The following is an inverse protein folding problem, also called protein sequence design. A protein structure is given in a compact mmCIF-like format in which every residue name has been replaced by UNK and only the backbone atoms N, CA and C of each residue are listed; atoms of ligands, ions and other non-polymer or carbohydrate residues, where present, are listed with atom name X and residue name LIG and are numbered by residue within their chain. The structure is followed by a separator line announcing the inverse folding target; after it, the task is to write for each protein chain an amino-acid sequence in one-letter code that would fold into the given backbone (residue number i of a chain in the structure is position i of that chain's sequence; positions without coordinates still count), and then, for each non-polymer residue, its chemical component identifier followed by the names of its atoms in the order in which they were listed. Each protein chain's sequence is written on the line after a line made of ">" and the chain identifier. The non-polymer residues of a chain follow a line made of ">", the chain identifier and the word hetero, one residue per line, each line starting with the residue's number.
data_IF_398470357567
#
_entry.id   IF_398470357567
#
_cell.length_a   1.000
_cell.length_b   1.000
_cell.length_c   1.000
_cell.angle_alpha   90.00
_cell.angle_beta   90.00
_cell.angle_gamma   90.00
#
_symmetry.space_group_name_H-M   'P 1'
#
loop_
_entity.id
_entity.type
_entity.pdbx_description
1 polymer ?
#
# COMPACT_ATOMS: atom_id res chain seq x y z
N UNK A 1 -26.13 -28.13 -41.99
CA UNK A 1 -25.44 -29.06 -40.88
C UNK A 1 -24.37 -27.86 -40.48
N UNK A 2 -24.06 -26.90 -41.33
CA UNK A 2 -23.37 -25.64 -41.02
C UNK A 2 -23.33 -24.75 -39.90
N UNK A 3 -24.45 -24.38 -40.02
CA UNK A 3 -25.10 -23.58 -38.98
C UNK A 3 -25.12 -24.01 -37.19
N UNK A 4 -25.14 -25.31 -37.46
CA UNK A 4 -24.31 -25.72 -35.88
C UNK A 4 -23.06 -26.20 -35.11
N UNK A 5 -22.01 -25.60 -36.65
CA UNK A 5 -21.01 -25.73 -36.51
C UNK A 5 -20.42 -24.26 -36.13
N UNK A 6 -20.93 -23.32 -36.04
CA UNK A 6 -20.61 -21.59 -36.26
C UNK A 6 -21.40 -21.27 -34.48
N UNK A 7 -22.02 -21.99 -34.79
CA UNK A 7 -22.72 -22.13 -32.86
C UNK A 7 -21.90 -22.35 -32.32
N UNK A 8 -21.18 -23.29 -32.09
CA UNK A 8 -20.59 -24.22 -31.34
C UNK A 8 -18.88 -23.30 -30.94
N UNK A 9 -18.30 -22.87 -32.23
CA UNK A 9 -16.94 -22.32 -32.23
C UNK A 9 -17.39 -20.77 -31.73
N UNK A 10 -18.45 -20.04 -31.97
CA UNK A 10 -18.84 -19.03 -30.96
C UNK A 10 -19.15 -19.38 -29.42
N UNK A 11 -19.42 -20.20 -29.04
CA UNK A 11 -19.95 -20.36 -27.80
C UNK A 11 -18.22 -20.71 -27.23
N UNK A 12 -17.45 -21.54 -28.34
CA UNK A 12 -15.93 -21.27 -27.58
C UNK A 12 -15.03 -20.04 -27.33
N UNK A 13 -15.10 -19.69 -28.50
CA UNK A 13 -14.49 -18.16 -28.59
C UNK A 13 -15.36 -17.06 -27.21
N UNK A 14 -16.30 -17.26 -26.91
CA UNK A 14 -16.65 -16.71 -26.08
C UNK A 14 -16.13 -17.31 -24.46
N UNK A 15 -15.90 -18.84 -24.29
CA UNK A 15 -15.65 -18.73 -23.10
C UNK A 15 -14.06 -18.91 -23.31
N UNK A 16 -13.23 -18.77 -23.83
CA UNK A 16 -11.96 -18.27 -24.04
C UNK A 16 -11.73 -17.04 -23.53
N UNK A 17 -13.12 -15.99 -23.97
CA UNK A 17 -13.10 -14.50 -24.02
C UNK A 17 -13.02 -14.49 -21.86
N UNK A 18 -13.91 -15.15 -21.61
CA UNK A 18 -14.40 -15.02 -20.30
C UNK A 18 -13.50 -15.40 -19.54
N UNK A 19 -12.16 -16.93 -19.75
CA UNK A 19 -11.29 -17.56 -19.17
C UNK A 19 -10.05 -16.38 -19.37
N UNK A 20 -10.25 -15.55 -20.30
CA UNK A 20 -9.18 -14.84 -20.33
C UNK A 20 -9.16 -13.50 -19.11
N UNK A 21 -10.31 -13.19 -19.16
CA UNK A 21 -10.89 -11.57 -18.25
C UNK A 21 -10.44 -12.37 -16.91
N UNK A 22 -11.44 -13.75 -16.70
CA UNK A 22 -11.05 -14.30 -15.18
C UNK A 22 -9.42 -14.40 -15.16
N UNK A 23 -8.89 -14.91 -15.52
CA UNK A 23 -7.24 -15.03 -15.02
C UNK A 23 -6.91 -13.71 -14.79
N UNK A 24 -7.15 -13.03 -15.78
CA UNK A 24 -6.35 -11.11 -15.94
C UNK A 24 -7.03 -10.69 -14.59
N UNK A 25 -8.40 -10.62 -14.03
CA UNK A 25 -8.74 -10.19 -12.59
C UNK A 25 -8.60 -11.11 -11.91
N UNK A 26 -8.04 -12.54 -11.43
CA UNK A 26 -7.78 -13.13 -10.23
C UNK A 26 -6.56 -13.31 -10.31
N UNK A 27 -5.27 -12.87 -11.56
CA UNK A 27 -3.77 -13.62 -11.15
C UNK A 27 -3.28 -12.06 -10.55
N UNK A 28 -2.67 -12.55 -9.32
CA UNK A 28 -2.20 -11.33 -8.11
C UNK A 28 -1.04 -10.70 -8.88
N UNK A 29 -0.65 -9.70 -9.21
CA UNK A 29 0.35 -9.11 -9.78
C UNK A 29 1.33 -8.74 -8.96
N UNK A 30 2.66 -8.94 -8.87
CA UNK A 30 3.81 -8.67 -8.09
C UNK A 30 4.32 -7.21 -8.44
N UNK A 31 4.41 -6.61 -7.07
CA UNK A 31 5.22 -4.92 -7.26
C UNK A 31 6.14 -5.08 -6.38
N UNK A 32 7.52 -5.02 -7.11
CA UNK A 32 8.72 -5.13 -6.44
C UNK A 32 9.10 -3.65 -6.97
N UNK A 33 9.37 -2.82 -6.03
CA UNK A 33 9.51 -1.17 -6.42
C UNK A 33 10.71 -0.15 -5.55
N UNK A 34 11.54 0.70 -6.20
CA UNK A 34 12.13 1.52 -5.28
C UNK A 34 12.10 2.21 -6.18
N UNK A 35 11.45 3.45 -4.82
CA UNK A 35 11.00 5.11 -5.15
C UNK A 35 12.28 5.55 -4.48
N UNK A 36 12.92 6.72 -5.42
CA UNK A 36 13.92 7.99 -4.68
C UNK A 36 12.72 8.97 -4.48
N UNK A 37 12.31 9.22 -3.64
CA UNK A 37 11.68 10.70 -3.35
C UNK A 37 12.57 12.02 -2.37
N UNK A 38 11.50 12.76 -2.01
CA UNK A 38 12.00 13.60 -1.23
C UNK A 38 11.21 14.12 0.28
N UNK A 39 12.02 14.25 1.09
CA UNK A 39 10.88 14.09 2.11
C UNK A 39 11.40 16.29 2.64
N UNK A 40 9.89 16.66 2.54
CA UNK A 40 10.05 17.74 3.14
C UNK A 40 8.85 18.59 3.71
N UNK A 41 9.17 19.14 4.86
CA UNK A 41 8.41 20.28 5.79
C UNK A 41 8.15 20.88 5.17
N UNK A 42 6.62 21.12 4.94
CA UNK A 42 5.98 22.60 5.27
C UNK A 42 5.92 23.51 6.31
N UNK A 43 6.15 24.53 5.35
CA UNK A 43 6.75 25.63 6.15
C UNK A 43 7.47 26.69 5.08
N UNK A 44 7.51 28.10 5.37
CA UNK A 44 8.57 29.06 4.83
C UNK A 44 9.86 28.90 4.81
N UNK A 45 9.89 28.87 6.07
CA UNK A 45 11.27 28.44 7.11
C UNK A 45 11.63 27.14 6.71
N UNK A 46 11.07 25.84 6.41
CA UNK A 46 11.87 25.08 6.15
C UNK A 46 12.23 24.97 4.45
N UNK A 47 12.06 25.49 3.58
CA UNK A 47 12.60 25.71 2.32
C UNK A 47 13.77 24.80 1.93
N UNK A 48 14.74 24.86 2.60
CA UNK A 48 16.49 24.15 2.64
C UNK A 48 16.05 22.83 2.82
N UNK A 49 14.64 22.08 3.54
CA UNK A 49 14.67 21.11 4.11
C UNK A 49 14.68 19.93 3.21
N UNK A 50 15.19 19.80 2.67
CA UNK A 50 14.84 18.76 1.54
C UNK A 50 15.58 17.44 2.04
N UNK A 51 15.34 16.90 1.86
CA UNK A 51 16.10 14.90 2.59
C UNK A 51 15.53 14.34 1.51
N UNK A 52 16.50 13.19 1.07
CA UNK A 52 16.46 12.24 0.30
C UNK A 52 15.87 10.97 0.88
N UNK A 53 14.86 10.66 0.70
CA UNK A 53 14.25 9.60 0.80
C UNK A 53 13.90 8.27 0.19
N UNK A 54 14.48 6.81 0.00
CA UNK A 54 14.30 5.75 -0.37
C UNK A 54 13.20 5.10 0.01
N UNK A 55 12.11 4.68 -0.57
CA UNK A 55 10.73 3.82 -0.34
C UNK A 55 11.30 2.65 -1.58
N UNK A 56 11.09 1.12 -0.52
CA UNK A 56 10.87 0.10 -1.16
C UNK A 56 9.60 -0.54 -0.94
N UNK A 57 8.93 -1.04 -2.15
CA UNK A 57 7.83 -1.69 -2.33
C UNK A 57 8.18 -3.25 -2.09
N UNK A 58 7.72 -4.05 -1.64
CA UNK A 58 7.43 -5.75 -1.96
C UNK A 58 6.20 -6.05 -1.78
N UNK A 59 5.13 -6.24 -2.90
CA UNK A 59 4.29 -7.30 -2.16
C UNK A 59 3.09 -7.53 -3.65
N UNK A 60 1.80 -8.23 -3.52
CA UNK A 60 1.05 -8.43 -4.54
C UNK A 60 -0.13 -7.81 -4.42
N UNK A 61 -0.88 -7.24 -5.28
CA UNK A 61 -1.76 -6.47 -5.84
C UNK A 61 -2.90 -8.02 -6.20
N UNK A 62 -3.59 -7.85 -5.49
CA UNK A 62 -4.87 -8.99 -5.64
C UNK A 62 -6.33 -7.75 -6.55
N UNK A 63 -6.93 -8.29 -7.29
CA UNK A 63 -8.54 -7.76 -7.55
C UNK A 63 -9.49 -8.70 -6.83
N UNK A 64 -10.55 -8.35 -6.49
CA UNK A 64 -11.86 -9.55 -6.31
C UNK A 64 -12.39 -9.09 -7.40
N UNK A 65 -13.83 -9.77 -7.37
CA UNK A 65 -14.53 -9.94 -8.33
C UNK A 65 -15.74 -8.32 -8.97
N UNK A 66 -15.59 -7.86 -8.02
CA UNK A 66 -16.00 -6.70 -7.98
C UNK A 66 -14.57 -5.36 -8.40
N UNK A 67 -13.81 -5.75 -8.99
CA UNK A 67 -12.43 -5.01 -9.36
C UNK A 67 -12.07 -4.07 -8.01
N UNK A 68 -12.37 -4.32 -6.87
CA UNK A 68 -11.42 -3.78 -5.89
C UNK A 68 -10.14 -4.44 -5.96
N UNK A 69 -9.17 -3.88 -5.58
CA UNK A 69 -7.95 -3.89 -6.06
C UNK A 69 -7.71 -4.23 -4.01
N UNK A 70 -6.53 -5.12 -3.67
CA UNK A 70 -5.87 -5.06 -2.43
C UNK A 70 -4.40 -5.31 -2.79
N UNK A 71 -3.63 -4.39 -2.28
CA UNK A 71 -2.32 -4.24 -1.81
C UNK A 71 -1.84 -4.79 -0.16
N UNK A 72 -1.42 -6.13 -0.51
CA UNK A 72 -0.38 -6.85 0.52
C UNK A 72 0.81 -7.13 0.16
N UNK A 73 2.04 -6.31 0.99
CA UNK A 73 3.16 -6.83 0.99
C UNK A 73 3.98 -6.05 2.40
N UNK A 74 5.28 -5.57 1.88
CA UNK A 74 5.92 -4.82 2.97
C UNK A 74 6.43 -3.58 2.40
N UNK A 75 6.51 -2.74 3.09
CA UNK A 75 7.32 -1.09 3.17
C UNK A 75 8.25 -0.93 3.78
N UNK A 76 9.09 -0.63 3.21
CA UNK A 76 10.42 -0.16 3.83
C UNK A 76 10.68 1.40 3.30
N UNK A 77 10.96 2.25 4.26
CA UNK A 77 10.97 3.40 4.14
C UNK A 77 12.40 3.73 4.80
N UNK A 78 13.38 4.54 3.99
CA UNK A 78 14.68 4.61 4.52
C UNK A 78 14.66 6.07 5.85
N UNK A 79 15.07 6.09 6.60
CA UNK A 79 15.21 6.44 7.77
C UNK A 79 13.67 6.89 8.61
N UNK A 80 12.93 5.80 8.74
CA UNK A 80 11.78 5.60 9.18
C UNK A 80 11.72 6.14 10.53
N UNK A 81 12.66 5.71 11.10
CA UNK A 81 13.50 5.85 12.93
C UNK A 81 12.88 7.46 13.22
N UNK A 82 12.69 8.61 12.29
CA UNK A 82 12.73 9.95 12.17
C UNK A 82 11.48 10.25 12.57
N UNK A 83 10.24 9.31 11.93
CA UNK A 83 9.15 9.62 11.66
C UNK A 83 7.83 8.86 13.32
N UNK A 84 8.41 7.59 13.45
CA UNK A 84 7.83 7.15 14.63
C UNK A 84 8.11 7.60 15.67
N UNK A 85 7.22 7.63 16.40
CA UNK A 85 7.70 8.87 17.92
C UNK A 85 7.97 7.71 19.35
N UNK A 86 7.48 6.01 18.63
CA UNK A 86 8.34 5.40 19.86
C UNK A 86 9.46 4.51 19.06
N UNK A 87 10.77 4.77 19.52
CA UNK A 87 11.62 4.27 18.84
C UNK A 87 11.92 2.55 19.43
N UNK A 88 11.02 1.77 20.47
CA UNK A 88 10.66 0.22 21.01
C UNK A 88 10.10 -0.07 19.43
N UNK A 89 9.57 0.52 18.93
CA UNK A 89 8.69 0.07 17.71
C UNK A 89 9.43 0.01 16.47
N UNK A 90 10.37 0.53 16.43
CA UNK A 90 11.50 0.17 14.89
C UNK A 90 11.43 -0.80 14.57
N UNK A 91 12.04 -1.80 15.19
CA UNK A 91 12.70 -2.91 14.82
C UNK A 91 11.65 -3.73 14.68
N UNK A 92 10.15 -3.83 14.90
CA UNK A 92 9.32 -4.81 14.74
C UNK A 92 8.41 -3.90 13.06
N UNK A 93 8.40 -2.56 12.76
CA UNK A 93 8.10 -2.09 12.06
C UNK A 93 9.18 -2.43 10.40
N UNK A 94 10.38 -2.09 10.41
CA UNK A 94 11.38 -2.96 9.84
C UNK A 94 10.65 -4.20 8.42
N UNK A 95 10.23 -4.91 9.24
CA UNK A 95 9.47 -5.95 8.98
C UNK A 95 7.96 -6.68 8.68
N UNK A 96 7.21 -5.25 9.45
CA UNK A 96 5.60 -5.55 9.48
C UNK A 96 4.94 -5.82 7.99
N UNK A 97 4.10 -6.28 7.53
CA UNK A 97 3.60 -6.58 6.44
C UNK A 97 2.41 -5.36 6.60
N UNK A 98 2.42 -4.52 5.21
CA UNK A 98 1.76 -3.80 5.35
C UNK A 98 0.54 -4.27 4.16
N UNK A 99 -0.52 -3.72 4.53
CA UNK A 99 -1.90 -4.09 3.67
C UNK A 99 -2.98 -2.25 3.45
N UNK A 100 -3.13 -2.37 2.06
CA UNK A 100 -3.35 -1.43 1.65
C UNK A 100 -4.52 -1.87 0.67
N UNK A 101 -6.36 -1.17 1.30
CA UNK A 101 -7.12 -1.57 1.00
C UNK A 101 -7.67 -0.51 -0.16
N UNK A 102 -7.70 -0.40 -1.20
CA UNK A 102 -8.20 1.28 -2.08
C UNK A 102 -9.75 1.04 -2.52
N UNK A 103 -9.60 2.01 -1.01
CA UNK A 103 -10.93 2.60 -1.40
C UNK A 103 -11.19 4.04 -2.90
N UNK A 104 -12.11 3.88 -3.68
CA UNK A 104 -12.15 4.74 -4.80
C UNK A 104 -11.59 6.19 -4.58
N UNK A 105 -11.38 6.27 -3.22
CA UNK A 105 -10.99 7.77 -3.30
C UNK A 105 -9.11 8.16 -3.11
N UNK A 106 -8.64 7.13 -3.89
CA UNK A 106 -6.93 7.35 -4.15
C UNK A 106 -6.08 7.45 -2.86
N UNK A 107 -6.93 7.92 -1.69
CA UNK A 107 -5.93 7.65 0.04
C UNK A 107 -6.26 6.68 0.73
N UNK A 108 -4.83 5.94 0.95
CA UNK A 108 -5.18 5.10 1.83
C UNK A 108 -4.30 5.57 2.78
N UNK A 109 -4.53 4.46 4.39
CA UNK A 109 -4.32 5.23 5.67
C UNK A 109 -2.96 4.11 5.88
N UNK A 110 -1.42 4.40 5.49
CA UNK A 110 -0.65 3.62 5.94
C UNK A 110 -0.78 3.72 7.76
N UNK A 111 -0.74 2.51 8.00
CA UNK A 111 -1.07 1.98 9.37
C UNK A 111 -0.55 0.99 9.82
N UNK A 112 0.49 0.59 10.67
CA UNK A 112 1.00 -0.51 11.07
C UNK A 112 0.80 -1.48 12.42
N UNK A 113 -0.10 -2.35 12.59
CA UNK A 113 -0.21 -2.64 13.63
C UNK A 113 0.92 -2.84 14.20
N UNK A 114 0.64 -2.80 15.81
CA UNK A 114 1.78 -3.24 16.83
C UNK A 114 0.73 -4.28 17.67
N UNK A 115 1.38 -5.64 18.16
CA UNK A 115 0.91 -6.32 18.64
C UNK A 115 1.55 -6.63 20.02
N UNK A 116 1.17 -6.26 20.64
CA UNK A 116 1.13 -6.46 22.00
C UNK A 116 0.92 -7.49 23.10
N UNK A 117 2.36 -8.43 23.05
CA UNK A 117 2.25 -10.13 23.62
C UNK A 117 2.42 -9.93 24.89
N UNK A 118 1.68 -8.59 25.34
CA UNK A 118 1.58 -8.52 27.19
C UNK A 118 0.69 -9.64 27.93
N UNK A 119 0.40 -9.41 29.31
CA UNK A 119 -0.60 -10.18 29.69
C UNK A 119 -1.80 -10.17 29.36
N UNK A 120 -2.58 -8.97 28.50
CA UNK A 120 -3.81 -8.82 27.98
C UNK A 120 -3.32 -8.86 26.28
N UNK A 121 -3.94 -9.43 25.23
CA UNK A 121 -3.60 -9.32 24.17
C UNK A 121 -4.23 -7.74 23.65
N UNK A 122 -3.50 -6.74 23.19
CA UNK A 122 -4.06 -5.78 22.56
C UNK A 122 -3.45 -5.46 21.16
N UNK A 123 -3.69 -5.38 20.39
CA UNK A 123 -3.78 -4.54 19.15
C UNK A 123 -3.33 -2.73 18.72
N UNK A 124 -2.20 -2.56 19.15
CA UNK A 124 -2.57 -0.97 18.97
C UNK A 124 -1.89 -0.95 17.55
N UNK A 125 -2.19 0.49 17.34
CA UNK A 125 -1.59 0.68 15.50
C UNK A 125 -1.08 2.05 15.25
N UNK A 126 -0.06 2.09 15.29
CA UNK A 126 1.05 3.77 14.61
C UNK A 126 0.20 3.74 13.25
N UNK A 127 -0.13 5.23 13.37
CA UNK A 127 -0.54 5.88 12.00
C UNK A 127 0.76 6.84 11.52
N UNK A 128 1.54 6.13 10.57
CA UNK A 128 2.46 6.75 9.80
C UNK A 128 2.13 8.45 8.93
N UNK A 129 0.92 7.49 8.19
CA UNK A 129 0.37 8.82 7.28
C UNK A 129 -0.47 8.59 6.12
N UNK A 130 -1.05 9.15 5.23
CA UNK A 130 -1.63 8.88 4.23
C UNK A 130 -0.79 8.23 3.08
N UNK A 131 -1.33 7.53 2.37
CA UNK A 131 -0.39 6.76 1.12
C UNK A 131 -1.33 7.57 0.06
N UNK A 132 -0.79 7.94 -0.85
CA UNK A 132 -1.48 8.15 -2.22
C UNK A 132 -1.05 7.36 -3.19
N UNK A 133 -0.78 6.70 -4.10
CA UNK A 133 -0.17 6.34 -5.19
C UNK A 133 -1.81 5.61 -6.58
N UNK A 134 -0.61 5.79 -7.67
CA UNK A 134 -1.74 5.09 -8.57
C UNK A 134 -1.52 3.66 -8.52
N UNK A 135 -2.65 3.18 -9.48
CA UNK A 135 -3.34 1.87 -9.42
C UNK A 135 -2.04 0.51 -9.70
N UNK A 136 -1.21 0.74 -9.92
CA UNK A 136 -0.09 0.40 -10.50
C UNK A 136 1.75 0.63 -9.70
N UNK A 137 1.50 1.65 -8.49
CA UNK A 137 2.30 2.10 -7.91
C UNK A 137 3.81 2.84 -8.78
N UNK A 138 2.90 3.58 -10.12
CA UNK A 138 4.42 4.04 -11.07
C UNK A 138 4.56 5.04 -10.03
N UNK A 139 3.49 6.21 -9.35
CA UNK A 139 4.11 7.07 -8.72
C UNK A 139 3.23 6.89 -7.13
N UNK A 140 4.05 7.45 -6.07
CA UNK A 140 3.63 7.47 -4.58
C UNK A 140 4.05 8.54 -3.78
N UNK A 141 2.85 9.26 -3.00
CA UNK A 141 2.95 10.37 -1.91
C UNK A 141 2.30 9.48 -0.43
N UNK A 142 3.16 10.01 0.53
CA UNK A 142 3.07 9.56 1.85
C UNK A 142 3.25 10.45 2.28
N UNK A 143 1.84 11.37 3.27
CA UNK A 143 1.43 12.96 3.94
C UNK A 143 1.60 12.11 5.31
N UNK A 144 2.79 12.59 5.59
CA UNK A 144 2.93 12.13 7.54
C UNK A 144 2.48 13.40 8.00
N UNK A 145 1.32 12.95 8.80
CA UNK A 145 1.18 14.74 10.26
C UNK A 145 2.61 14.46 11.07
N UNK A 146 3.56 15.76 10.56
CA UNK A 146 4.39 16.10 11.52
C UNK A 146 3.87 14.96 13.29
N UNK A 147 4.66 14.85 13.90
CA UNK A 147 4.14 14.19 15.58
C UNK A 147 3.89 15.93 15.60
N UNK A 148 2.59 15.98 16.44
CA UNK A 148 2.17 17.37 16.94
C UNK A 148 2.27 17.12 18.19
N UNK A 149 3.59 17.78 18.50
CA UNK A 149 3.78 18.01 20.34
C UNK A 149 3.03 17.60 21.12
N UNK A 150 2.81 16.28 21.64
CA UNK A 150 1.97 16.07 22.72
C UNK A 150 2.85 17.09 24.04
N UNK A 151 2.05 18.14 24.33
CA UNK A 151 2.19 19.14 25.57
C UNK A 151 2.15 17.86 26.59
N UNK A 152 3.54 17.68 26.46
CA UNK A 152 3.98 16.99 28.20
C UNK A 152 3.88 18.58 28.88
N UNK A 153 2.27 18.81 29.26
CA UNK A 153 2.26 19.42 30.61
C UNK A 153 1.00 19.55 30.74
N UNK A 154 0.48 19.74 32.27
CA UNK A 154 -0.83 19.18 32.64
C UNK A 154 -0.40 17.57 33.73
#
# INVERSE_FOLDING_TARGET
>A
MEKKKYLRYSILIILIVLLGIYVYIRYPRTINKTYTGLKYKLGVENINDLEEVTIKINGKVTSDFWLNKKFKGKFYISNIDELITNKDNISKLKDAPVTIIYNRLWGSLLSYPIFNSGKDWSIDSEIIGNIYHDTDFKELTILCPQPTWRIKDG
#
